data_IF_725527431510
#
_entry.id   IF_725527431510
#
_cell.length_a   1.000
_cell.length_b   1.000
_cell.length_c   1.000
_cell.angle_alpha   90.00
_cell.angle_beta   90.00
_cell.angle_gamma   90.00
#
_symmetry.space_group_name_H-M   'P 1'
#
loop_
_entity.id
_entity.type
_entity.pdbx_description
1 polymer ?
#
# COMPACT_ATOMS: atom_id res chain seq x y z
N UNK A 1 1.64 0.41 -13.40
CA UNK A 1 0.74 -0.84 -13.17
C UNK A 1 1.41 -2.21 -13.20
N UNK A 2 1.77 -3.09 -12.70
CA UNK A 2 2.25 -4.62 -13.01
C UNK A 2 1.04 -5.27 -13.71
N UNK A 3 1.23 -5.64 -14.67
CA UNK A 3 1.21 -6.08 -15.82
C UNK A 3 1.06 -8.27 -15.79
N UNK A 4 1.33 -8.72 -14.69
CA UNK A 4 1.47 -9.89 -14.59
C UNK A 4 0.13 -10.80 -14.49
N UNK A 5 0.33 -11.64 -14.57
CA UNK A 5 -0.83 -12.98 -14.08
C UNK A 5 -1.52 -12.27 -12.68
N UNK A 6 -2.61 -12.63 -12.56
CA UNK A 6 -3.29 -11.94 -11.12
C UNK A 6 -4.40 -13.21 -10.96
N UNK A 7 -4.92 -13.33 -9.68
CA UNK A 7 -6.16 -13.98 -9.45
C UNK A 7 -7.61 -13.80 -10.19
N UNK A 8 -7.08 -12.64 -10.66
CA UNK A 8 -8.66 -11.64 -11.11
C UNK A 8 -8.43 -11.80 -12.97
N UNK A 9 -7.12 -12.00 -13.41
CA UNK A 9 -6.50 -12.03 -15.09
C UNK A 9 -5.64 -13.08 -14.74
N UNK A 10 -6.00 -14.53 -15.00
CA UNK A 10 -4.84 -15.50 -14.73
C UNK A 10 -3.89 -15.23 -16.03
N UNK A 11 -3.53 -14.85 -17.49
CA UNK A 11 -2.64 -14.48 -18.03
C UNK A 11 -2.01 -13.09 -18.26
N UNK A 12 -2.52 -12.20 -17.12
CA UNK A 12 -1.74 -10.72 -17.10
C UNK A 12 -2.29 -10.34 -18.54
N UNK A 13 -2.15 -8.89 -18.67
CA UNK A 13 -1.71 -8.19 -20.16
C UNK A 13 -0.91 -8.62 -20.91
N UNK A 14 -1.23 -9.52 -21.87
CA UNK A 14 -0.02 -10.02 -23.02
C UNK A 14 0.18 -9.21 -24.09
N UNK A 15 -0.41 -7.65 -24.37
CA UNK A 15 -0.45 -6.62 -25.50
C UNK A 15 0.54 -5.78 -24.93
N UNK A 16 2.47 -5.39 -24.61
CA UNK A 16 2.83 -4.44 -24.84
C UNK A 16 2.67 -3.44 -25.75
N UNK A 17 1.92 -3.32 -26.21
CA UNK A 17 1.74 -1.83 -27.09
C UNK A 17 0.42 -0.82 -25.99
N UNK A 18 -0.25 -1.23 -25.28
CA UNK A 18 -1.07 -0.92 -24.44
C UNK A 18 -0.20 -0.53 -22.89
N UNK A 19 1.14 -0.91 -22.42
CA UNK A 19 1.75 -0.99 -21.13
C UNK A 19 2.00 0.89 -21.28
N UNK A 20 2.27 1.25 -20.03
CA UNK A 20 2.63 2.75 -19.64
C UNK A 20 4.38 2.65 -19.27
N UNK A 21 5.09 3.68 -19.27
CA UNK A 21 6.19 3.94 -18.94
C UNK A 21 6.81 3.35 -18.09
N UNK A 22 6.10 3.28 -16.52
CA UNK A 22 6.25 2.80 -15.67
C UNK A 22 5.36 1.20 -15.02
N UNK A 23 4.92 0.69 -16.35
CA UNK A 23 4.57 -0.64 -15.92
C UNK A 23 5.97 -1.75 -16.22
N UNK A 24 5.15 -2.88 -14.65
CA UNK A 24 6.01 -4.02 -14.58
C UNK A 24 5.67 -5.04 -15.91
N UNK A 25 6.72 -5.28 -16.84
CA UNK A 25 6.44 -6.43 -17.84
C UNK A 25 6.03 -7.68 -17.36
N UNK A 26 4.81 -8.15 -18.22
CA UNK A 26 4.24 -9.26 -17.97
C UNK A 26 5.62 -10.33 -18.58
N UNK A 27 6.01 -11.32 -17.67
CA UNK A 27 7.00 -12.37 -17.64
C UNK A 27 6.67 -13.03 -18.47
N UNK A 28 5.18 -13.36 -19.12
CA UNK A 28 5.06 -14.36 -19.99
C UNK A 28 5.32 -13.59 -21.78
N UNK A 29 5.40 -12.29 -21.41
CA UNK A 29 6.12 -11.07 -22.52
C UNK A 29 7.37 -11.14 -22.34
N UNK A 30 7.82 -11.02 -21.55
CA UNK A 30 9.40 -10.65 -20.82
C UNK A 30 10.19 -12.03 -21.74
N UNK A 31 10.11 -12.86 -21.55
CA UNK A 31 11.04 -13.70 -21.13
C UNK A 31 11.16 -14.32 -22.97
N UNK A 32 9.95 -14.20 -23.26
CA UNK A 32 10.36 -14.97 -25.07
C UNK A 32 11.51 -14.01 -25.88
N UNK A 33 10.96 -12.46 -25.29
CA UNK A 33 11.27 -11.24 -26.59
C UNK A 33 13.09 -11.20 -25.38
N UNK A 34 13.30 -11.42 -24.21
CA UNK A 34 14.20 -11.49 -24.11
C UNK A 34 15.53 -12.24 -24.28
N UNK A 35 14.78 -13.71 -24.69
CA UNK A 35 15.38 -15.14 -25.44
C UNK A 35 15.86 -14.95 -26.39
N UNK A 36 14.69 -14.00 -27.17
CA UNK A 36 14.60 -14.00 -28.87
C UNK A 36 16.03 -12.66 -28.91
N UNK A 37 16.04 -11.75 -28.00
CA UNK A 37 17.40 -10.74 -28.46
C UNK A 37 18.67 -11.47 -27.89
N UNK A 38 18.65 -12.20 -26.88
CA UNK A 38 20.02 -12.94 -26.43
C UNK A 38 20.35 -14.17 -27.76
N UNK A 39 19.57 -14.76 -28.40
CA UNK A 39 19.41 -15.82 -29.30
C UNK A 39 20.08 -14.99 -30.76
N UNK A 40 19.70 -14.12 -31.05
CA UNK A 40 19.88 -13.06 -32.28
C UNK A 40 21.35 -12.40 -31.93
N UNK A 41 21.62 -12.15 -30.66
CA UNK A 41 22.96 -11.44 -30.44
C UNK A 41 23.87 -12.41 -30.67
N UNK A 42 23.70 -13.69 -30.25
CA UNK A 42 24.70 -14.83 -30.25
C UNK A 42 24.71 -15.49 -31.13
N UNK A 43 23.80 -15.45 -32.68
CA UNK A 43 24.14 -16.06 -33.71
C UNK A 43 24.97 -16.17 -34.43
N UNK A 44 25.78 -15.10 -34.46
CA UNK A 44 27.04 -15.06 -35.06
C UNK A 44 28.39 -15.46 -34.45
N UNK A 45 28.54 -16.54 -33.13
CA UNK A 45 29.14 -16.29 -32.48
C UNK A 45 29.77 -15.64 -31.06
N UNK A 46 29.24 -14.25 -31.18
CA UNK A 46 28.96 -13.76 -30.05
C UNK A 46 28.85 -13.67 -28.58
N UNK A 47 29.93 -13.80 -27.81
CA UNK A 47 30.20 -14.12 -26.20
C UNK A 47 29.51 -12.85 -25.47
N UNK A 48 28.33 -13.21 -24.30
CA UNK A 48 27.91 -12.09 -24.15
C UNK A 48 27.98 -12.64 -22.15
N UNK A 49 27.30 -11.87 -20.98
CA UNK A 49 27.34 -11.71 -20.07
C UNK A 49 26.10 -11.30 -19.31
N UNK A 50 25.49 -11.57 -18.88
CA UNK A 50 23.94 -11.42 -18.53
C UNK A 50 23.84 -11.47 -17.20
N UNK A 51 23.92 -10.58 -16.23
CA UNK A 51 23.70 -10.08 -14.91
C UNK A 51 22.32 -10.22 -14.71
N UNK A 52 22.22 -11.13 -13.17
CA UNK A 52 20.59 -10.59 -12.55
C UNK A 52 20.92 -9.23 -11.42
N UNK A 53 19.14 -8.89 -12.00
CA UNK A 53 19.22 -7.81 -10.82
C UNK A 53 19.43 -7.95 -9.99
N UNK A 54 19.70 -7.31 -8.90
CA UNK A 54 19.63 -7.47 -7.02
C UNK A 54 18.33 -7.38 -7.17
N UNK A 55 17.85 -7.92 -5.52
CA UNK A 55 16.69 -8.02 -4.70
C UNK A 55 16.46 -6.03 -4.39
N UNK A 56 15.89 -5.63 -5.03
CA UNK A 56 15.71 -4.29 -4.76
C UNK A 56 15.29 -3.51 -3.49
N UNK A 57 14.50 -4.60 -2.92
CA UNK A 57 13.87 -4.63 -1.20
C UNK A 57 14.81 -4.41 -0.70
N UNK A 58 15.71 -4.83 -0.88
CA UNK A 58 17.25 -5.01 0.09
C UNK A 58 18.10 -3.68 -0.34
N UNK A 59 17.59 -2.45 -1.01
CA UNK A 59 18.07 -1.54 -0.99
C UNK A 59 17.82 -0.27 0.38
N UNK A 60 19.10 0.62 0.59
CA UNK A 60 18.97 1.25 1.78
C UNK A 60 17.74 2.11 1.74
N UNK A 61 17.15 2.50 0.33
CA UNK A 61 15.80 3.12 -0.03
C UNK A 61 14.74 2.55 0.14
N UNK A 62 14.05 1.27 0.47
CA UNK A 62 13.62 0.95 0.76
C UNK A 62 13.97 0.09 2.82
N UNK A 63 14.87 0.28 3.36
CA UNK A 63 15.26 -0.21 4.53
C UNK A 63 15.65 0.75 5.56
N UNK A 64 15.42 1.72 5.19
CA UNK A 64 15.97 2.78 5.98
C UNK A 64 15.10 3.34 6.72
N UNK A 65 13.83 3.14 6.10
CA UNK A 65 12.63 3.54 6.99
C UNK A 65 12.00 1.98 7.63
N UNK A 66 11.71 1.62 8.90
CA UNK A 66 11.16 0.86 8.93
C UNK A 66 9.24 1.16 8.87
N UNK A 67 8.71 -0.02 9.44
CA UNK A 67 7.36 -0.08 9.02
C UNK A 67 6.80 0.97 10.37
N UNK A 68 7.29 1.00 11.76
CA UNK A 68 7.17 1.28 12.63
C UNK A 68 7.88 2.65 13.30
N UNK A 69 8.10 3.73 12.36
CA UNK A 69 9.16 4.48 12.76
C UNK A 69 8.57 5.96 13.71
N UNK A 70 7.23 5.75 14.47
CA UNK A 70 6.30 6.81 14.86
C UNK A 70 7.01 6.24 16.66
N UNK A 71 7.87 7.34 17.18
CA UNK A 71 7.96 6.81 18.76
C UNK A 71 6.58 7.94 19.04
N UNK A 72 5.74 7.50 20.13
CA UNK A 72 4.91 8.07 20.62
C UNK A 72 5.13 7.96 22.41
N UNK A 73 4.41 9.32 23.10
CA UNK A 73 4.03 9.02 24.43
C UNK A 73 2.51 8.38 25.11
N UNK A 74 2.34 8.83 26.06
CA UNK A 74 1.25 8.91 26.31
C UNK A 74 0.27 9.42 26.07
N UNK A 75 0.48 10.89 26.31
CA UNK A 75 -0.31 11.57 25.89
C UNK A 75 -0.93 11.80 24.22
N UNK A 76 0.16 11.34 23.68
CA UNK A 76 0.39 11.33 21.82
C UNK A 76 -0.46 10.23 21.61
N UNK A 77 -0.32 9.07 22.09
CA UNK A 77 -0.85 7.90 21.47
C UNK A 77 -2.48 7.94 22.29
N UNK A 78 -3.00 8.91 22.87
CA UNK A 78 -4.06 9.10 23.08
C UNK A 78 -4.47 10.26 22.73
N UNK A 79 -3.96 11.51 22.55
CA UNK A 79 -4.76 11.77 21.41
C UNK A 79 -4.72 11.75 19.64
N UNK A 80 -3.92 11.06 19.63
CA UNK A 80 -4.30 10.19 18.07
C UNK A 80 -5.32 9.12 17.80
N UNK A 81 -4.94 8.12 18.71
CA UNK A 81 -5.94 7.08 19.04
C UNK A 81 -7.80 7.93 19.06
N UNK A 82 -8.06 9.28 19.84
CA UNK A 82 -8.97 10.15 19.69
C UNK A 82 -8.94 10.69 18.39
N UNK A 83 -8.17 11.08 17.54
CA UNK A 83 -8.52 11.77 16.48
C UNK A 83 -9.07 10.52 15.31
N UNK A 84 -8.66 8.83 15.15
CA UNK A 84 -9.14 8.32 14.45
C UNK A 84 -10.38 7.57 15.13
N UNK A 85 -10.89 7.40 16.24
CA UNK A 85 -12.19 7.16 16.90
C UNK A 85 -13.33 7.02 15.93
N UNK A 86 -13.40 8.35 15.52
CA UNK A 86 -14.62 8.38 14.46
C UNK A 86 -14.07 7.46 13.06
N UNK A 87 -13.24 7.11 12.68
CA UNK A 87 -12.65 6.67 11.72
C UNK A 87 -13.06 5.48 11.81
N UNK A 88 -12.05 4.81 13.21
CA UNK A 88 -12.72 3.27 13.17
C UNK A 88 -14.25 3.33 13.49
N UNK A 89 -14.92 3.42 14.05
CA UNK A 89 -16.45 3.47 14.23
C UNK A 89 -17.02 3.78 12.69
N UNK A 90 -16.71 4.45 12.21
CA UNK A 90 -16.98 4.60 10.90
C UNK A 90 -17.29 2.94 10.31
N UNK A 91 -15.37 2.71 9.91
CA UNK A 91 -15.63 1.29 9.61
C UNK A 91 -16.44 0.18 10.01
N UNK A 92 -16.23 0.14 11.74
CA UNK A 92 -17.74 -1.33 12.27
C UNK A 92 -18.88 -0.65 11.96
N UNK A 93 -19.58 0.22 11.21
CA UNK A 93 -20.84 0.57 11.36
C UNK A 93 -20.84 -0.17 9.93
N UNK A 94 -19.97 0.64 8.73
CA UNK A 94 -20.64 0.14 7.28
C UNK A 94 -19.88 -1.26 7.26
N UNK A 95 -18.93 -1.84 7.56
CA UNK A 95 -19.46 -3.37 7.58
C UNK A 95 -20.42 -4.05 8.29
N UNK A 96 -21.00 -3.65 9.15
CA UNK A 96 -21.69 -4.25 10.00
C UNK A 96 -23.39 -3.94 9.09
N UNK A 97 -23.60 -3.18 8.37
CA UNK A 97 -24.36 -2.79 7.93
C UNK A 97 -23.84 -3.48 6.10
N UNK A 98 -22.97 -3.80 5.97
CA UNK A 98 -22.74 -5.00 5.00
C UNK A 98 -23.18 -6.18 4.95
N UNK A 99 -23.29 -6.81 6.43
CA UNK A 99 -23.50 -8.03 6.62
C UNK A 99 -24.88 -7.81 6.96
N UNK A 100 -25.47 -7.26 7.27
CA UNK A 100 -27.17 -6.69 7.27
C UNK A 100 -27.97 -7.26 6.43
N UNK A 101 -27.12 -6.24 5.14
CA UNK A 101 -27.70 -6.22 3.83
C UNK A 101 -27.17 -8.06 3.26
N UNK A 102 -26.53 -9.15 3.97
CA UNK A 102 -25.99 -10.00 3.05
C UNK A 102 -25.33 -9.40 1.74
N UNK A 103 -24.44 -8.56 2.03
CA UNK A 103 -23.40 -8.53 0.74
C UNK A 103 -21.82 -9.28 1.32
N UNK A 104 -21.96 -9.61 2.08
CA UNK A 104 -20.44 -10.21 2.95
C UNK A 104 -21.42 -11.22 4.26
N UNK A 105 -20.17 -12.08 4.51
CA UNK A 105 -20.17 -12.72 5.97
C UNK A 105 -19.79 -11.73 6.99
N UNK A 106 -20.36 -12.32 8.14
CA UNK A 106 -19.31 -11.87 9.45
C UNK A 106 -18.30 -11.90 9.91
N UNK A 107 -17.57 -12.87 9.49
CA UNK A 107 -16.17 -13.26 9.41
C UNK A 107 -15.35 -12.60 8.64
N UNK A 108 -15.89 -12.43 7.15
CA UNK A 108 -15.27 -11.28 6.35
C UNK A 108 -15.42 -9.84 6.40
N UNK A 109 -16.51 -9.60 7.25
CA UNK A 109 -16.65 -7.61 7.72
C UNK A 109 -15.39 -7.88 8.98
N UNK A 110 -14.97 -9.35 9.76
CA UNK A 110 -14.48 -8.78 11.47
C UNK A 110 -12.86 -8.87 10.41
N UNK A 111 -12.48 -9.04 9.62
CA UNK A 111 -11.68 -9.75 8.93
C UNK A 111 -10.92 -8.05 8.39
N UNK A 112 -12.09 -7.44 7.48
CA UNK A 112 -11.77 -5.97 6.89
C UNK A 112 -11.41 -5.21 8.48
N UNK A 113 -12.40 -5.11 9.52
CA UNK A 113 -12.32 -4.15 10.35
C UNK A 113 -10.84 -4.73 11.14
N UNK A 114 -10.30 -5.55 11.36
CA UNK A 114 -9.22 -5.86 11.70
C UNK A 114 -8.34 -5.36 11.10
N UNK A 115 -7.86 -5.34 9.62
CA UNK A 115 -7.44 -4.83 9.01
C UNK A 115 -7.10 -3.50 9.41
N UNK A 116 -8.39 -2.56 8.77
CA UNK A 116 -8.34 -1.05 9.18
C UNK A 116 -8.35 -0.49 10.48
N UNK A 117 -8.47 -1.24 11.42
CA UNK A 117 -8.85 -0.75 12.68
C UNK A 117 -7.22 -0.06 13.12
N UNK A 118 -7.35 1.34 13.25
CA UNK A 118 -6.45 2.14 13.90
C UNK A 118 -5.38 2.39 15.17
N UNK A 119 -4.80 1.88 15.80
CA UNK A 119 -4.47 2.19 17.17
C UNK A 119 -3.08 2.59 17.55
N UNK A 120 -2.72 3.27 18.32
CA UNK A 120 -1.32 3.43 18.80
C UNK A 120 -1.10 3.26 19.81
N UNK A 121 0.02 3.35 20.61
CA UNK A 121 0.53 2.82 21.95
C UNK A 121 1.69 3.54 22.39
N UNK A 122 2.53 3.12 23.47
CA UNK A 122 3.51 4.33 23.82
C UNK A 122 4.44 3.27 23.00
N UNK A 123 5.62 3.96 22.71
CA UNK A 123 6.69 3.35 21.60
C UNK A 123 6.54 3.53 20.50
N UNK A 124 6.83 2.68 19.74
CA UNK A 124 7.14 2.35 18.12
C UNK A 124 6.07 2.64 17.84
N UNK A 125 5.24 3.13 16.53
CA UNK A 125 4.19 2.70 16.31
C UNK A 125 4.34 2.97 14.75
N UNK A 126 3.13 2.34 13.86
CA UNK A 126 3.24 1.86 12.45
C UNK A 126 2.64 3.78 12.00
N UNK A 127 3.01 3.40 10.75
CA UNK A 127 2.06 4.87 9.84
C UNK A 127 0.99 4.05 9.55
N UNK A 128 0.14 5.10 8.86
CA UNK A 128 -1.19 4.89 8.82
C UNK A 128 -0.51 5.08 7.46
N UNK A 129 -1.03 4.20 6.29
CA UNK A 129 -1.14 4.58 4.71
C UNK A 129 -2.53 4.43 4.34
N UNK A 130 -3.01 4.76 3.17
CA UNK A 130 -3.75 4.17 2.17
C UNK A 130 -3.11 3.44 1.68
N UNK A 131 -4.45 2.07 1.90
CA UNK A 131 -3.95 1.03 0.78
C UNK A 131 -5.08 0.46 -0.41
N UNK A 132 -5.09 1.21 -1.29
CA UNK A 132 -5.73 0.67 -2.69
C UNK A 132 -6.52 -0.91 -2.78
N UNK A 133 -6.09 -1.69 -1.93
CA UNK A 133 -6.17 -3.13 -2.04
C UNK A 133 -7.30 -3.67 -1.58
N UNK A 134 -7.53 -2.79 -0.65
CA UNK A 134 -8.68 -2.73 0.50
C UNK A 134 -10.04 -1.85 -0.06
N UNK A 135 -11.10 -2.50 0.28
CA UNK A 135 -12.40 -2.77 -0.26
C UNK A 135 -12.70 -1.31 0.02
N UNK A 136 -12.78 -0.28 -1.07
CA UNK A 136 -13.36 0.62 -1.16
C UNK A 136 -15.11 0.98 -1.09
N UNK A 137 -15.03 1.43 0.35
CA UNK A 137 -16.53 1.54 0.71
C UNK A 137 -17.54 2.83 0.24
N UNK A 138 -16.71 3.86 -0.20
CA UNK A 138 -17.23 5.07 -0.95
C UNK A 138 -18.16 3.98 -2.46
N UNK A 139 -17.44 3.47 -3.36
CA UNK A 139 -17.86 2.56 -4.40
C UNK A 139 -19.09 2.01 -3.91
N UNK A 140 -19.33 1.06 -2.75
CA UNK A 140 -20.08 0.62 -2.59
C UNK A 140 -21.27 1.17 -1.92
N UNK A 141 -20.88 2.20 -1.15
CA UNK A 141 -21.98 3.24 -0.83
C UNK A 141 -21.70 4.62 -0.72
N UNK A 142 -22.13 5.38 -1.36
CA UNK A 142 -21.77 7.03 -1.43
C UNK A 142 -21.78 7.43 0.62
N UNK A 143 -22.66 7.03 1.02
CA UNK A 143 -22.95 7.41 2.33
C UNK A 143 -21.54 7.08 3.24
N UNK A 144 -20.26 6.23 2.88
CA UNK A 144 -19.18 5.77 2.84
C UNK A 144 -18.17 6.63 2.69
N UNK A 145 -18.11 7.44 1.88
CA UNK A 145 -17.18 7.82 0.48
C UNK A 145 -16.32 8.87 1.82
N UNK A 146 -16.54 8.66 2.90
CA UNK A 146 -15.52 9.73 3.90
C UNK A 146 -14.53 8.59 4.91
N UNK A 147 -15.03 7.43 4.63
CA UNK A 147 -14.05 5.92 4.97
C UNK A 147 -12.90 5.28 4.10
N UNK A 148 -11.68 6.37 3.85
CA UNK A 148 -10.86 5.77 3.04
C UNK A 148 -10.43 5.10 3.31
N UNK A 149 -9.68 4.21 2.37
CA UNK A 149 -9.14 3.07 2.23
C UNK A 149 -8.02 2.69 3.47
N UNK A 150 -7.99 3.21 4.39
CA UNK A 150 -6.64 3.30 5.61
C UNK A 150 -6.55 1.93 6.19
N UNK A 151 -4.89 1.77 6.57
CA UNK A 151 -4.73 0.71 7.34
C UNK A 151 -2.89 1.39 8.08
N UNK A 152 -3.12 0.37 9.15
CA UNK A 152 -1.22 0.64 9.73
C UNK A 152 -1.08 -0.41 8.98
N UNK A 153 0.53 0.32 8.72
CA UNK A 153 1.71 -0.53 8.00
C UNK A 153 1.88 -1.69 9.21
N UNK A 154 2.28 -2.62 7.91
CA UNK A 154 3.11 -3.81 8.67
C UNK A 154 4.45 -4.19 8.47
N UNK A 155 5.03 -5.09 8.93
CA UNK A 155 6.99 -5.43 8.43
C UNK A 155 6.59 -6.45 7.12
N UNK A 156 5.65 -6.08 6.54
CA UNK A 156 5.97 -6.48 5.26
C UNK A 156 5.71 -4.78 3.84
N UNK A 157 5.48 -4.16 4.79
CA UNK A 157 5.26 -2.86 3.84
C UNK A 157 6.75 -2.35 3.92
N UNK A 158 7.14 -1.97 2.80
CA UNK A 158 8.30 -1.31 2.50
C UNK A 158 7.82 0.22 2.10
N UNK A 159 8.42 1.09 3.40
CA UNK A 159 9.01 2.56 2.81
C UNK A 159 9.61 2.98 2.68
N UNK A 160 9.40 4.11 1.77
CA UNK A 160 10.46 4.32 0.37
C UNK A 160 10.86 5.68 1.44
N UNK A 161 12.13 6.03 1.18
CA UNK A 161 13.31 6.64 2.00
C UNK A 161 12.77 8.06 1.56
N UNK A 162 12.28 8.84 0.83
CA UNK A 162 11.70 9.92 0.45
C UNK A 162 10.45 10.36 1.93
N UNK A 163 9.63 8.80 2.36
CA UNK A 163 8.36 8.97 3.32
C UNK A 163 9.28 9.64 4.29
N UNK A 164 10.15 9.34 5.03
CA UNK A 164 10.77 10.03 5.88
C UNK A 164 10.57 11.26 6.36
N UNK A 165 10.01 12.03 5.77
CA UNK A 165 10.57 14.03 5.24
C UNK A 165 8.54 13.98 6.23
N UNK A 166 7.77 12.95 5.64
CA UNK A 166 6.06 13.25 6.07
C UNK A 166 6.13 12.53 7.07
N UNK A 167 6.59 11.76 7.78
CA UNK A 167 6.58 10.97 9.13
C UNK A 167 6.24 11.98 9.96
N UNK A 168 5.28 12.04 11.11
CA UNK A 168 5.61 12.87 12.30
C UNK A 168 5.12 14.12 11.83
N UNK A 169 5.01 14.73 10.75
CA UNK A 169 4.54 16.41 10.29
C UNK A 169 2.82 16.46 10.48
N UNK A 170 3.06 17.60 10.28
CA UNK A 170 1.13 18.11 10.69
C UNK A 170 0.51 17.85 9.50
N UNK A 171 -0.61 17.51 9.48
CA UNK A 171 -1.50 17.88 8.07
C UNK A 171 -1.59 18.59 7.97
N UNK A 172 -2.21 19.36 9.21
CA UNK A 172 -2.39 20.98 8.33
C UNK A 172 -1.19 21.71 9.11
N UNK A 173 -0.18 22.48 9.06
CA UNK A 173 1.05 22.92 9.91
C UNK A 173 0.85 24.39 10.26
N UNK A 174 -0.54 24.84 9.69
CA UNK A 174 -1.48 26.37 10.15
C UNK A 174 -1.99 25.81 12.30
N UNK A 175 -2.26 24.26 11.96
CA UNK A 175 -3.15 23.91 13.11
C UNK A 175 -2.80 22.83 13.74
N UNK A 176 -1.98 23.20 14.87
CA UNK A 176 -1.16 22.34 15.81
C UNK A 176 -1.79 21.43 16.66
N UNK A 177 -3.51 21.46 16.58
CA UNK A 177 -3.90 19.81 16.52
C UNK A 177 -4.85 19.33 15.59
N UNK A 178 -4.10 19.23 14.19
CA UNK A 178 -4.39 18.47 13.43
C UNK A 178 -3.10 17.50 13.05
N UNK A 179 -2.91 16.54 14.12
CA UNK A 179 -2.55 15.56 14.52
C UNK A 179 -2.15 15.00 13.25
N UNK A 180 -1.45 14.99 11.82
CA UNK A 180 -0.81 14.05 11.24
C UNK A 180 -0.14 13.33 11.65
N UNK A 181 -0.06 13.03 13.39
CA UNK A 181 0.90 12.08 14.27
C UNK A 181 1.23 10.54 12.84
N UNK A 182 1.12 10.58 12.08
CA UNK A 182 1.42 9.48 11.24
C UNK A 182 1.67 9.76 9.92
N UNK A 183 1.85 10.74 9.96
CA UNK A 183 2.00 11.18 7.84
C UNK A 183 1.41 10.11 7.15
N UNK A 184 -0.09 10.22 6.61
CA UNK A 184 -0.59 9.85 5.42
C UNK A 184 0.06 10.04 4.52
N UNK A 185 0.97 9.36 3.65
CA UNK A 185 1.29 9.79 2.50
C UNK A 185 -0.07 9.65 1.66
N UNK A 186 0.11 11.35 0.93
CA UNK A 186 -1.09 10.81 0.07
C UNK A 186 -0.85 10.34 -1.33
N UNK A 187 -1.56 9.26 -1.39
CA UNK A 187 -1.45 8.41 -2.76
C UNK A 187 -0.57 9.05 -4.16
N UNK A 188 -0.52 10.50 -3.99
CA UNK A 188 -0.16 10.84 -5.38
C UNK A 188 0.95 11.58 -4.86
N UNK A 189 2.31 11.12 -3.82
CA UNK A 189 3.75 10.87 -3.81
C UNK A 189 4.22 9.94 -3.84
N UNK A 190 3.99 9.04 -4.47
CA UNK A 190 4.82 7.98 -4.83
C UNK A 190 4.92 7.73 -5.72
#
# INVERSE_FOLDING_TARGET
VDQSPSATNPTGNLDPSTYGPNDITNPLVFDPVFRNMVMTMTASGAKGVIATVPDITLLPYFTTVPYNPIPMDEATATAVNGAYAVYNAGIQQAFGALVALNVMSEDMANAEVAKRTISFAVGQNPVVIIDESLTDLGALNPAFSALQQLRQTTEEDLLVLPGSAFIGTLADPSNPSSVNGVGVPLADQW
#
